data_IF_667276244455
#
_entry.id   IF_667276244455
#
_cell.length_a   1.000
_cell.length_b   1.000
_cell.length_c   1.000
_cell.angle_alpha   90.00
_cell.angle_beta   90.00
_cell.angle_gamma   90.00
#
_symmetry.space_group_name_H-M   'P 1'
#
loop_
_entity.id
_entity.type
_entity.pdbx_description
1 polymer ?
2 non-polymer ?
3 non-polymer ?
4 water ?
#
# COMPACT_ATOMS: atom_id res chain seq x y z
N UNK A 41 -11.60 -5.21 23.08
CA UNK A 41 -12.05 -3.88 22.63
C UNK A 41 -13.14 -4.07 21.58
N UNK A 42 -14.19 -3.26 21.66
CA UNK A 42 -15.14 -3.17 20.58
C UNK A 42 -14.78 -1.99 19.72
N UNK A 43 -15.08 -2.12 18.44
CA UNK A 43 -14.75 -1.10 17.44
C UNK A 43 -16.04 -0.55 16.83
N UNK A 44 -16.21 0.76 16.95
CA UNK A 44 -17.40 1.44 16.47
C UNK A 44 -16.89 2.54 15.59
N UNK A 45 -17.32 2.54 14.33
CA UNK A 45 -16.94 3.60 13.46
C UNK A 45 -18.06 4.60 13.38
N UNK A 46 -17.68 5.85 13.48
CA UNK A 46 -18.56 6.99 13.42
C UNK A 46 -18.51 7.55 12.01
N UNK A 47 -19.64 7.51 11.29
CA UNK A 47 -19.67 7.95 9.89
C UNK A 47 -20.54 9.18 9.70
N UNK A 48 -20.38 9.81 8.53
CA UNK A 48 -21.19 10.97 8.16
C UNK A 48 -20.43 11.94 7.29
N UNK A 49 -21.20 12.83 6.65
CA UNK A 49 -20.72 13.81 5.70
C UNK A 49 -19.74 14.77 6.35
N UNK A 50 -19.14 15.58 5.51
CA UNK A 50 -18.15 16.54 5.94
C UNK A 50 -18.88 17.55 6.81
N UNK A 51 -18.38 17.78 8.01
CA UNK A 51 -18.97 18.75 8.95
C UNK A 51 -20.38 18.36 9.42
N UNK A 52 -20.68 17.07 9.44
CA UNK A 52 -21.95 16.61 10.02
C UNK A 52 -21.89 16.65 11.54
N UNK A 53 -20.67 16.60 12.08
CA UNK A 53 -20.46 16.67 13.52
C UNK A 53 -19.69 15.55 14.19
N UNK A 54 -18.84 14.83 13.43
CA UNK A 54 -18.16 13.61 13.92
C UNK A 54 -17.06 13.91 14.95
N UNK A 55 -16.09 14.75 14.59
CA UNK A 55 -15.05 15.18 15.52
C UNK A 55 -15.63 15.63 16.88
N UNK A 56 -16.60 16.53 16.81
CA UNK A 56 -17.32 17.05 17.95
C UNK A 56 -18.03 15.96 18.75
N UNK A 57 -18.82 15.13 18.08
CA UNK A 57 -19.47 14.02 18.76
C UNK A 57 -18.44 13.11 19.43
N UNK A 58 -17.45 12.68 18.67
CA UNK A 58 -16.41 11.81 19.22
C UNK A 58 -15.66 12.48 20.38
N UNK A 59 -15.49 13.79 20.36
CA UNK A 59 -14.81 14.44 21.50
C UNK A 59 -15.72 14.63 22.72
N UNK A 60 -17.02 14.45 22.53
CA UNK A 60 -17.99 14.37 23.63
C UNK A 60 -18.00 12.96 24.26
N UNK A 61 -18.15 11.94 23.43
CA UNK A 61 -18.01 10.57 23.90
C UNK A 61 -16.73 10.31 24.73
N UNK A 62 -15.54 10.53 24.18
CA UNK A 62 -14.31 10.11 24.89
C UNK A 62 -14.23 10.65 26.33
N UNK A 63 -14.88 11.80 26.55
CA UNK A 63 -14.97 12.41 27.88
C UNK A 63 -15.87 11.69 28.91
N UNK A 64 -16.65 10.70 28.47
CA UNK A 64 -17.73 10.13 29.28
C UNK A 64 -17.44 8.77 29.91
N UNK A 65 -16.36 8.10 29.50
CA UNK A 65 -16.09 6.78 30.06
C UNK A 65 -14.63 6.42 29.92
N UNK A 66 -14.03 5.97 31.02
CA UNK A 66 -12.66 5.49 31.01
C UNK A 66 -12.50 4.31 30.09
N UNK A 67 -13.60 3.60 29.84
CA UNK A 67 -13.60 2.51 28.89
C UNK A 67 -13.76 2.94 27.42
N UNK A 68 -13.90 4.25 27.17
CA UNK A 68 -14.12 4.76 25.82
C UNK A 68 -12.95 5.61 25.32
N UNK A 69 -12.31 5.20 24.20
CA UNK A 69 -11.32 6.06 23.54
C UNK A 69 -11.60 6.20 22.04
N UNK A 70 -10.87 7.11 21.41
CA UNK A 70 -11.14 7.56 20.08
C UNK A 70 -9.94 7.46 19.15
N UNK A 71 -10.13 7.01 17.91
CA UNK A 71 -9.10 7.20 16.85
C UNK A 71 -9.51 8.34 15.91
N UNK A 72 -8.86 9.52 16.00
CA UNK A 72 -9.27 10.46 14.97
C UNK A 72 -8.73 10.08 13.58
N UNK A 73 -9.28 10.75 12.58
CA UNK A 73 -8.93 10.48 11.18
C UNK A 73 -7.66 11.26 10.78
N UNK A 74 -6.65 10.59 10.19
CA UNK A 74 -5.45 11.30 9.74
C UNK A 74 -5.69 12.51 8.84
N UNK A 75 -6.55 12.39 7.84
CA UNK A 75 -6.87 13.50 6.96
C UNK A 75 -7.32 14.70 7.81
N UNK A 76 -8.06 14.44 8.88
CA UNK A 76 -8.46 15.45 9.86
C UNK A 76 -7.24 16.12 10.48
N UNK A 77 -6.26 15.33 10.89
CA UNK A 77 -5.04 15.89 11.50
C UNK A 77 -4.26 16.71 10.49
N UNK A 78 -4.22 16.22 9.25
CA UNK A 78 -3.50 16.89 8.17
C UNK A 78 -3.99 18.34 7.92
N UNK A 79 -5.23 18.65 8.27
CA UNK A 79 -5.87 19.93 7.87
C UNK A 79 -5.56 21.18 8.75
N UNK A 80 -4.29 21.58 8.81
CA UNK A 80 -3.89 22.92 9.32
C UNK A 80 -2.55 23.38 8.79
N UNK A 91 7.40 18.35 13.39
CA UNK A 91 6.23 17.53 13.13
C UNK A 91 6.61 16.24 12.36
N UNK A 92 6.01 15.12 12.77
CA UNK A 92 6.30 13.78 12.22
C UNK A 92 6.20 13.70 10.71
N UNK A 93 6.82 12.65 10.16
CA UNK A 93 7.03 12.59 8.71
C UNK A 93 5.72 12.34 7.97
N UNK A 94 4.83 11.57 8.58
CA UNK A 94 3.50 11.35 8.02
C UNK A 94 2.75 12.68 7.78
N UNK A 95 2.80 13.59 8.74
CA UNK A 95 1.96 14.79 8.65
C UNK A 95 2.47 15.91 7.71
N UNK A 96 3.74 15.88 7.37
CA UNK A 96 4.30 16.79 6.35
C UNK A 96 3.95 16.26 4.94
N UNK A 97 4.02 14.93 4.79
CA UNK A 97 3.47 14.25 3.62
C UNK A 97 2.00 14.49 3.49
N UNK A 98 1.31 14.42 4.62
CA UNK A 98 -0.11 14.67 4.63
C UNK A 98 -0.47 16.06 4.18
N UNK A 99 0.23 17.06 4.72
CA UNK A 99 0.00 18.45 4.33
C UNK A 99 0.27 18.69 2.86
N UNK A 100 1.47 18.35 2.39
CA UNK A 100 1.81 18.49 0.97
C UNK A 100 0.83 17.80 0.07
N UNK A 101 0.56 16.53 0.38
CA UNK A 101 -0.31 15.76 -0.44
C UNK A 101 -1.76 16.30 -0.48
N UNK A 102 -2.24 16.81 0.66
CA UNK A 102 -3.55 17.47 0.75
C UNK A 102 -3.65 18.66 -0.20
N UNK A 103 -2.68 19.56 -0.10
CA UNK A 103 -2.63 20.73 -0.94
C UNK A 103 -2.57 20.34 -2.43
N UNK A 104 -1.75 19.34 -2.77
CA UNK A 104 -1.61 18.84 -4.15
C UNK A 104 -2.99 18.36 -4.66
N UNK A 105 -3.70 17.65 -3.78
CA UNK A 105 -5.02 17.12 -4.08
C UNK A 105 -6.05 18.24 -4.36
N UNK A 106 -6.00 19.33 -3.58
CA UNK A 106 -6.83 20.52 -3.84
C UNK A 106 -6.58 21.11 -5.23
N UNK A 107 -5.31 21.17 -5.65
CA UNK A 107 -4.95 21.81 -6.93
C UNK A 107 -5.30 20.99 -8.16
N UNK A 108 -4.90 19.71 -8.16
CA UNK A 108 -5.07 18.86 -9.33
C UNK A 108 -5.49 17.48 -8.86
N UNK A 109 -6.76 17.34 -8.48
CA UNK A 109 -7.21 16.05 -7.96
C UNK A 109 -7.09 14.89 -8.92
N UNK A 110 -7.17 15.15 -10.23
CA UNK A 110 -7.09 14.06 -11.19
C UNK A 110 -5.64 13.58 -11.43
N UNK A 111 -4.66 14.36 -10.98
CA UNK A 111 -3.27 13.89 -10.86
C UNK A 111 -2.98 13.18 -9.53
N UNK A 112 -3.66 13.58 -8.47
CA UNK A 112 -3.25 13.25 -7.12
C UNK A 112 -4.20 12.41 -6.31
N UNK A 113 -5.35 12.05 -6.86
CA UNK A 113 -6.34 11.30 -6.08
C UNK A 113 -5.86 9.88 -5.66
N UNK A 114 -5.29 9.13 -6.60
CA UNK A 114 -4.72 7.83 -6.26
C UNK A 114 -3.71 7.97 -5.13
N UNK A 115 -2.75 8.87 -5.27
CA UNK A 115 -1.70 8.97 -4.26
C UNK A 115 -2.32 9.27 -2.88
N UNK A 116 -3.17 10.29 -2.83
CA UNK A 116 -3.87 10.71 -1.60
C UNK A 116 -4.68 9.63 -0.92
N UNK A 117 -5.50 8.93 -1.70
CA UNK A 117 -6.29 7.84 -1.19
C UNK A 117 -5.42 6.76 -0.60
N UNK A 118 -4.36 6.36 -1.31
CA UNK A 118 -3.57 5.23 -0.77
C UNK A 118 -2.90 5.70 0.54
N UNK A 119 -2.43 6.96 0.61
CA UNK A 119 -1.79 7.43 1.83
C UNK A 119 -2.75 7.72 3.00
N UNK A 120 -3.94 8.22 2.72
CA UNK A 120 -4.94 8.46 3.77
C UNK A 120 -5.34 7.18 4.48
N UNK A 121 -5.59 6.14 3.68
CA UNK A 121 -6.05 4.86 4.23
C UNK A 121 -4.91 4.17 5.01
N UNK A 122 -3.72 4.15 4.43
CA UNK A 122 -2.57 3.60 5.09
C UNK A 122 -2.41 4.24 6.48
N UNK A 123 -2.43 5.58 6.53
CA UNK A 123 -2.34 6.33 7.75
C UNK A 123 -3.50 5.96 8.70
N UNK A 124 -4.70 5.72 8.17
CA UNK A 124 -5.83 5.32 9.03
C UNK A 124 -5.59 3.90 9.57
N UNK A 125 -5.23 2.99 8.68
CA UNK A 125 -4.98 1.59 9.07
C UNK A 125 -3.88 1.58 10.13
N UNK A 126 -2.79 2.30 9.88
CA UNK A 126 -1.73 2.29 10.88
C UNK A 126 -2.24 2.89 12.19
N UNK A 127 -2.93 4.04 12.15
CA UNK A 127 -3.37 4.77 13.36
C UNK A 127 -4.44 4.07 14.20
N UNK A 128 -5.29 3.28 13.55
CA UNK A 128 -6.26 2.49 14.27
C UNK A 128 -5.53 1.36 15.01
N UNK A 129 -4.51 0.79 14.37
CA UNK A 129 -3.69 -0.24 15.04
C UNK A 129 -2.94 0.30 16.25
N UNK A 130 -2.39 1.52 16.18
CA UNK A 130 -1.65 2.08 17.31
C UNK A 130 -2.51 2.14 18.58
N UNK A 131 -3.81 2.44 18.40
CA UNK A 131 -4.79 2.45 19.49
C UNK A 131 -5.32 1.08 19.90
N UNK A 132 -5.47 0.16 18.98
CA UNK A 132 -6.04 -1.14 19.33
C UNK A 132 -5.03 -2.04 20.02
N UNK A 133 -3.74 -1.86 19.73
CA UNK A 133 -2.69 -2.69 20.37
C UNK A 133 -2.00 -2.06 21.58
N UNK A 134 -2.23 -0.78 21.84
CA UNK A 134 -1.61 -0.12 22.99
C UNK A 134 -2.58 0.67 23.85
N UNK A 135 -3.86 0.35 23.79
CA UNK A 135 -4.81 1.19 24.50
C UNK A 135 -5.85 0.40 25.27
N UNK A 136 -6.48 1.10 26.21
CA UNK A 136 -7.57 0.57 27.03
C UNK A 136 -7.18 -0.77 27.65
N UNK A 137 -5.96 -0.79 28.16
CA UNK A 137 -5.41 -2.00 28.74
C UNK A 137 -6.14 -2.27 30.06
N UNK A 138 -6.22 -1.26 30.93
CA UNK A 138 -6.94 -1.37 32.21
C UNK A 138 -8.37 -0.78 32.15
N UNK A 139 -9.22 -1.44 31.36
CA UNK A 139 -10.64 -1.05 31.23
C UNK A 139 -11.51 -2.31 31.13
N UNK A 140 -12.70 -2.24 31.71
CA UNK A 140 -13.60 -3.40 31.82
C UNK A 140 -14.35 -3.71 30.53
N UNK A 141 -15.04 -2.71 29.98
CA UNK A 141 -15.82 -2.84 28.73
C UNK A 141 -15.29 -1.86 27.67
N UNK A 142 -14.04 -2.09 27.20
CA UNK A 142 -13.36 -1.19 26.27
C UNK A 142 -14.21 -0.88 25.03
N UNK A 143 -14.20 0.37 24.59
CA UNK A 143 -14.81 0.73 23.29
C UNK A 143 -13.85 1.66 22.61
N UNK A 144 -13.49 1.36 21.36
CA UNK A 144 -12.72 2.30 20.57
C UNK A 144 -13.62 2.77 19.42
N UNK A 145 -13.76 4.09 19.33
CA UNK A 145 -14.61 4.75 18.40
C UNK A 145 -13.74 5.37 17.30
N UNK A 146 -13.86 4.82 16.11
CA UNK A 146 -13.17 5.35 14.93
C UNK A 146 -13.92 6.53 14.30
N UNK A 147 -13.23 7.66 14.15
CA UNK A 147 -13.71 8.73 13.31
C UNK A 147 -13.48 8.30 11.85
N UNK A 148 -14.56 7.84 11.23
CA UNK A 148 -14.58 7.18 9.92
C UNK A 148 -13.79 5.89 9.89
N UNK A 149 -13.76 5.24 8.73
CA UNK A 149 -13.29 3.87 8.64
C UNK A 149 -12.62 3.59 7.31
N UNK A 150 -12.03 2.41 7.20
CA UNK A 150 -11.44 1.99 5.95
C UNK A 150 -12.49 1.89 4.87
N UNK A 151 -13.76 1.65 5.23
CA UNK A 151 -14.84 1.63 4.25
C UNK A 151 -15.28 3.04 3.79
N UNK A 152 -15.17 4.03 4.67
CA UNK A 152 -15.41 5.41 4.23
C UNK A 152 -14.37 5.72 3.14
N UNK A 153 -13.11 5.40 3.42
CA UNK A 153 -12.02 5.71 2.48
C UNK A 153 -12.32 5.24 1.05
N UNK A 154 -12.79 4.00 0.90
CA UNK A 154 -13.07 3.36 -0.37
C UNK A 154 -14.46 3.67 -0.98
N UNK A 155 -15.51 3.42 -0.20
CA UNK A 155 -16.85 3.43 -0.73
C UNK A 155 -17.53 4.79 -0.68
N UNK A 156 -16.83 5.80 -0.17
CA UNK A 156 -17.31 7.15 -0.24
C UNK A 156 -16.35 8.00 -1.06
N UNK A 157 -15.15 8.24 -0.52
CA UNK A 157 -14.27 9.21 -1.14
C UNK A 157 -13.59 8.66 -2.42
N UNK A 158 -12.93 7.51 -2.33
CA UNK A 158 -12.22 7.02 -3.50
C UNK A 158 -13.22 6.75 -4.63
N UNK A 159 -14.33 6.11 -4.31
CA UNK A 159 -15.36 5.77 -5.29
C UNK A 159 -15.96 7.02 -5.96
N UNK A 160 -16.26 8.02 -5.15
CA UNK A 160 -16.63 9.37 -5.67
C UNK A 160 -15.56 10.05 -6.55
N UNK A 161 -14.28 9.77 -6.32
CA UNK A 161 -13.26 10.37 -7.17
C UNK A 161 -13.20 9.63 -8.49
N UNK A 162 -13.18 8.29 -8.46
CA UNK A 162 -13.41 7.48 -9.62
C UNK A 162 -14.63 8.00 -10.40
N UNK A 163 -15.69 8.41 -9.72
CA UNK A 163 -16.91 8.80 -10.43
C UNK A 163 -16.86 10.20 -11.03
N UNK A 164 -16.09 11.10 -10.43
CA UNK A 164 -15.85 12.41 -11.06
C UNK A 164 -14.64 12.37 -12.00
N UNK A 165 -14.14 11.17 -12.29
CA UNK A 165 -13.01 10.94 -13.19
C UNK A 165 -11.69 11.54 -12.70
N UNK A 166 -11.56 11.71 -11.38
CA UNK A 166 -10.30 12.07 -10.76
C UNK A 166 -9.35 10.86 -10.69
N UNK A 167 -9.90 9.66 -10.76
CA UNK A 167 -9.10 8.45 -10.95
C UNK A 167 -9.57 7.71 -12.19
N UNK A 168 -8.63 7.25 -13.01
CA UNK A 168 -8.96 6.46 -14.19
C UNK A 168 -9.26 5.02 -13.78
N UNK A 169 -9.82 4.25 -14.71
CA UNK A 169 -10.17 2.87 -14.42
C UNK A 169 -9.07 2.08 -13.73
N UNK A 170 -7.87 2.14 -14.27
CA UNK A 170 -6.73 1.35 -13.77
C UNK A 170 -6.34 1.82 -12.38
N UNK A 171 -6.26 3.14 -12.15
CA UNK A 171 -5.93 3.64 -10.81
C UNK A 171 -6.93 3.09 -9.80
N UNK A 172 -8.21 3.07 -10.20
CA UNK A 172 -9.31 2.62 -9.33
C UNK A 172 -9.22 1.12 -9.03
N UNK A 173 -8.90 0.35 -10.07
CA UNK A 173 -8.74 -1.09 -9.96
C UNK A 173 -7.46 -1.49 -9.15
N UNK A 174 -6.38 -0.69 -9.24
CA UNK A 174 -5.16 -0.84 -8.38
C UNK A 174 -5.51 -0.55 -6.92
N UNK A 175 -6.34 0.49 -6.70
CA UNK A 175 -6.74 0.93 -5.39
C UNK A 175 -7.62 -0.10 -4.67
N UNK A 176 -8.56 -0.72 -5.40
CA UNK A 176 -9.45 -1.70 -4.79
C UNK A 176 -8.69 -2.97 -4.45
N UNK A 177 -7.80 -3.39 -5.34
CA UNK A 177 -6.93 -4.54 -5.11
C UNK A 177 -5.95 -4.16 -3.97
N UNK A 178 -5.36 -2.98 -4.04
CA UNK A 178 -4.48 -2.47 -2.98
C UNK A 178 -5.22 -2.35 -1.64
N UNK A 179 -6.52 -2.03 -1.70
CA UNK A 179 -7.36 -1.86 -0.53
C UNK A 179 -7.77 -3.20 0.07
N UNK A 180 -8.23 -4.13 -0.75
CA UNK A 180 -8.53 -5.49 -0.28
C UNK A 180 -7.37 -6.07 0.51
N UNK A 181 -6.20 -6.07 -0.12
CA UNK A 181 -5.01 -6.75 0.39
C UNK A 181 -4.36 -6.11 1.63
N UNK A 182 -4.34 -4.77 1.65
CA UNK A 182 -3.74 -4.05 2.73
C UNK A 182 -4.55 -4.26 4.01
N UNK A 183 -5.88 -4.26 3.90
CA UNK A 183 -6.75 -4.54 5.04
C UNK A 183 -6.73 -6.01 5.47
N UNK A 184 -6.60 -6.92 4.51
CA UNK A 184 -6.63 -8.35 4.83
C UNK A 184 -5.29 -8.87 5.36
N UNK A 185 -4.18 -8.34 4.85
CA UNK A 185 -2.85 -8.59 5.45
C UNK A 185 -2.64 -8.01 6.84
N UNK A 186 -2.99 -6.73 7.00
CA UNK A 186 -2.67 -5.97 8.22
C UNK A 186 -3.86 -5.58 9.10
N UNK A 187 -5.02 -5.41 8.49
CA UNK A 187 -6.14 -4.77 9.17
C UNK A 187 -7.25 -5.68 9.62
N UNK A 188 -6.98 -6.98 9.71
CA UNK A 188 -7.98 -7.96 10.13
C UNK A 188 -8.65 -7.53 11.44
N UNK A 189 -7.83 -7.35 12.47
CA UNK A 189 -8.30 -6.95 13.78
C UNK A 189 -9.18 -5.68 13.75
N UNK A 190 -9.33 -5.05 12.59
CA UNK A 190 -10.11 -3.81 12.51
C UNK A 190 -11.61 -4.01 12.29
N UNK A 191 -12.04 -5.22 11.93
CA UNK A 191 -13.46 -5.47 11.72
C UNK A 191 -14.32 -4.70 12.72
N UNK A 192 -15.39 -4.08 12.24
CA UNK A 192 -16.23 -3.23 13.06
C UNK A 192 -17.41 -4.00 13.64
N UNK A 193 -17.64 -3.83 14.94
CA UNK A 193 -18.77 -4.43 15.64
C UNK A 193 -20.06 -3.62 15.45
N UNK A 194 -19.93 -2.37 15.01
CA UNK A 194 -21.11 -1.56 14.64
C UNK A 194 -20.73 -0.22 14.05
N UNK A 195 -21.69 0.44 13.42
CA UNK A 195 -21.48 1.77 12.89
C UNK A 195 -22.45 2.74 13.54
N UNK A 196 -21.98 3.98 13.72
CA UNK A 196 -22.87 5.05 14.08
C UNK A 196 -22.84 6.04 12.95
N UNK A 197 -24.01 6.20 12.32
CA UNK A 197 -24.19 7.16 11.24
C UNK A 197 -24.82 8.45 11.74
N UNK A 198 -24.00 9.48 11.81
CA UNK A 198 -24.42 10.81 12.15
C UNK A 198 -24.95 11.40 10.88
N UNK A 199 -26.26 11.44 10.80
CA UNK A 199 -26.98 11.80 9.60
C UNK A 199 -27.27 13.31 9.69
N UNK A 200 -26.84 14.06 8.67
CA UNK A 200 -27.09 15.50 8.55
C UNK A 200 -27.44 15.80 7.10
N UNK A 201 -28.62 16.41 6.86
CA UNK A 201 -29.01 16.78 5.50
C UNK A 201 -27.81 17.42 4.79
N UNK A 202 -27.76 17.32 3.44
CA UNK A 202 -26.72 18.06 2.74
C UNK A 202 -26.63 19.54 3.12
N UNK A 203 -27.80 20.17 3.32
CA UNK A 203 -27.93 21.59 3.64
C UNK A 203 -27.44 21.94 5.04
N UNK A 204 -27.65 21.03 5.99
CA UNK A 204 -27.12 21.22 7.33
C UNK A 204 -25.59 21.28 7.26
N UNK A 205 -25.01 20.40 6.46
CA UNK A 205 -23.55 20.28 6.37
C UNK A 205 -22.87 21.53 5.79
N UNK A 206 -23.47 22.09 4.75
CA UNK A 206 -22.95 23.31 4.10
C UNK A 206 -22.79 24.49 5.09
N UNK A 207 -23.82 24.69 5.93
CA UNK A 207 -23.81 25.70 6.99
C UNK A 207 -22.72 25.42 8.02
N UNK A 208 -22.58 24.15 8.42
CA UNK A 208 -21.60 23.76 9.45
C UNK A 208 -20.14 23.93 9.04
N UNK A 209 -19.84 23.82 7.75
CA UNK A 209 -18.49 24.20 7.28
C UNK A 209 -18.31 25.71 7.41
N UNK A 210 -19.36 26.47 7.09
CA UNK A 210 -19.41 27.91 7.37
C UNK A 210 -19.16 28.14 8.88
N UNK A 211 -19.96 27.56 9.77
CA UNK A 211 -19.68 27.63 11.22
C UNK A 211 -18.21 27.30 11.52
N UNK A 212 -17.67 26.25 10.90
CA UNK A 212 -16.26 25.88 11.14
C UNK A 212 -15.28 26.91 10.59
N UNK A 213 -15.75 27.74 9.67
CA UNK A 213 -15.02 28.91 9.20
C UNK A 213 -13.59 28.64 8.78
N UNK A 214 -13.33 27.42 8.29
CA UNK A 214 -12.04 27.09 7.71
C UNK A 214 -12.01 27.70 6.31
N UNK A 215 -10.86 28.27 5.95
CA UNK A 215 -10.75 29.10 4.73
C UNK A 215 -10.93 28.33 3.42
N UNK A 216 -10.22 27.21 3.29
CA UNK A 216 -10.19 26.41 2.06
C UNK A 216 -11.47 25.61 1.72
N UNK A 217 -12.48 25.64 2.59
CA UNK A 217 -13.65 24.74 2.53
C UNK A 217 -14.96 25.52 2.23
N UNK A 218 -14.86 26.80 1.87
CA UNK A 218 -16.07 27.60 1.60
C UNK A 218 -16.53 27.52 0.14
N UNK A 219 -15.66 27.00 -0.72
CA UNK A 219 -16.04 26.75 -2.12
C UNK A 219 -16.87 25.48 -2.33
N UNK A 220 -16.95 24.61 -1.32
CA UNK A 220 -17.58 23.30 -1.48
C UNK A 220 -19.05 23.45 -1.91
N UNK A 221 -19.39 23.09 -3.16
CA UNK A 221 -20.78 23.25 -3.57
C UNK A 221 -21.68 22.22 -2.94
N UNK A 222 -22.91 22.61 -2.66
CA UNK A 222 -23.92 21.67 -2.22
C UNK A 222 -23.92 20.39 -3.09
N UNK A 223 -23.55 20.51 -4.37
CA UNK A 223 -23.34 19.37 -5.27
C UNK A 223 -22.29 18.36 -4.79
N UNK A 224 -21.09 18.83 -4.44
CA UNK A 224 -20.10 17.95 -3.85
C UNK A 224 -20.68 17.36 -2.55
N UNK A 225 -21.14 18.25 -1.65
CA UNK A 225 -21.70 17.78 -0.39
C UNK A 225 -22.92 16.89 -0.61
N UNK A 226 -23.74 17.16 -1.65
CA UNK A 226 -24.89 16.30 -1.95
C UNK A 226 -24.51 14.93 -2.49
N UNK A 227 -23.43 14.87 -3.27
CA UNK A 227 -22.98 13.59 -3.85
C UNK A 227 -22.47 12.64 -2.77
N UNK A 228 -21.76 13.16 -1.77
CA UNK A 228 -21.33 12.32 -0.65
C UNK A 228 -22.53 11.84 0.18
N UNK A 229 -23.54 12.70 0.34
CA UNK A 229 -24.77 12.37 1.08
C UNK A 229 -25.47 11.16 0.50
N UNK A 230 -25.61 11.14 -0.83
CA UNK A 230 -26.33 10.10 -1.54
C UNK A 230 -25.66 8.74 -1.31
N UNK A 231 -24.34 8.75 -1.36
CA UNK A 231 -23.54 7.55 -1.13
C UNK A 231 -23.60 7.11 0.33
N UNK A 232 -23.54 8.08 1.24
CA UNK A 232 -23.74 7.81 2.68
C UNK A 232 -25.13 7.22 2.88
N UNK A 233 -26.16 7.80 2.25
CA UNK A 233 -27.52 7.22 2.39
C UNK A 233 -27.61 5.79 1.85
N UNK A 234 -27.08 5.56 0.65
CA UNK A 234 -27.10 4.25 -0.01
C UNK A 234 -26.42 3.13 0.77
N UNK A 235 -25.30 3.45 1.42
CA UNK A 235 -24.53 2.43 2.14
C UNK A 235 -25.16 2.14 3.50
N UNK A 236 -25.51 3.18 4.26
CA UNK A 236 -25.84 2.95 5.68
C UNK A 236 -27.33 3.02 6.05
N UNK A 237 -28.11 3.91 5.41
CA UNK A 237 -29.56 3.99 5.65
C UNK A 237 -30.35 3.01 4.77
N UNK A 238 -30.46 3.32 3.48
CA UNK A 238 -31.13 2.43 2.51
C UNK A 238 -30.39 1.14 2.27
N UNK A 239 -29.10 1.10 2.59
CA UNK A 239 -28.28 -0.12 2.49
C UNK A 239 -28.34 -0.82 1.15
N UNK A 240 -28.37 -0.03 0.07
CA UNK A 240 -28.36 -0.53 -1.29
C UNK A 240 -26.95 -0.64 -1.90
N UNK A 241 -25.89 -0.35 -1.13
CA UNK A 241 -24.52 -0.47 -1.65
C UNK A 241 -23.97 -1.85 -1.37
N UNK A 242 -23.20 -2.36 -2.33
CA UNK A 242 -22.54 -3.64 -2.18
C UNK A 242 -21.08 -3.33 -1.93
N UNK A 243 -20.54 -3.85 -0.85
CA UNK A 243 -19.11 -3.79 -0.60
C UNK A 243 -18.51 -5.15 -0.88
N UNK A 244 -17.18 -5.19 -0.91
CA UNK A 244 -16.46 -6.43 -1.14
C UNK A 244 -16.21 -7.18 0.18
N UNK A 245 -16.90 -6.75 1.24
CA UNK A 245 -16.69 -7.28 2.58
C UNK A 245 -18.01 -7.83 3.11
N UNK A 246 -18.04 -9.13 3.36
CA UNK A 246 -19.31 -9.83 3.58
C UNK A 246 -19.98 -9.39 4.88
N UNK A 247 -19.19 -9.31 5.96
CA UNK A 247 -19.72 -8.96 7.30
C UNK A 247 -20.34 -7.54 7.39
N UNK A 248 -19.99 -6.65 6.44
CA UNK A 248 -20.57 -5.29 6.37
C UNK A 248 -22.02 -5.31 5.97
N UNK A 249 -22.44 -6.41 5.36
CA UNK A 249 -23.86 -6.61 5.05
C UNK A 249 -24.71 -6.66 6.32
N UNK A 250 -24.16 -7.23 7.38
CA UNK A 250 -24.88 -7.50 8.63
C UNK A 250 -24.62 -6.49 9.77
N UNK A 251 -23.57 -5.67 9.68
CA UNK A 251 -23.19 -4.82 10.84
C UNK A 251 -24.34 -4.00 11.44
N UNK A 252 -24.44 -3.99 12.78
CA UNK A 252 -25.37 -3.11 13.45
C UNK A 252 -25.05 -1.67 13.09
N UNK A 253 -26.07 -0.86 12.95
CA UNK A 253 -25.91 0.49 12.50
C UNK A 253 -26.90 1.32 13.26
N UNK A 254 -26.41 2.41 13.84
CA UNK A 254 -27.22 3.35 14.57
C UNK A 254 -27.17 4.69 13.85
N UNK A 255 -28.33 5.14 13.38
CA UNK A 255 -28.47 6.40 12.68
C UNK A 255 -29.03 7.45 13.60
N UNK A 256 -28.30 8.57 13.66
CA UNK A 256 -28.60 9.64 14.56
C UNK A 256 -28.85 10.92 13.76
N UNK A 257 -30.05 11.47 13.89
CA UNK A 257 -30.39 12.73 13.24
C UNK A 257 -29.58 13.79 13.94
N UNK A 258 -28.57 14.33 13.29
CA UNK A 258 -27.76 15.39 13.93
C UNK A 258 -27.99 16.75 13.28
N UNK A 259 -29.20 16.96 12.76
CA UNK A 259 -29.55 18.26 12.18
C UNK A 259 -29.57 19.40 13.22
N UNK A 260 -30.21 19.21 14.37
CA UNK A 260 -30.16 20.24 15.41
C UNK A 260 -28.80 20.21 16.09
N UNK A 261 -28.27 21.37 16.47
CA UNK A 261 -26.98 21.43 17.17
C UNK A 261 -27.02 20.74 18.56
N UNK A 262 -25.91 20.12 18.95
CA UNK A 262 -25.91 19.24 20.11
C UNK A 262 -24.76 19.47 21.08
N UNK A 263 -24.03 20.58 20.93
CA UNK A 263 -22.82 20.80 21.70
C UNK A 263 -23.11 20.88 23.20
N UNK A 264 -24.32 21.28 23.52
CA UNK A 264 -24.75 21.38 24.90
C UNK A 264 -26.15 20.77 25.05
N UNK A 265 -26.49 19.83 24.18
CA UNK A 265 -27.75 19.11 24.30
C UNK A 265 -27.64 17.78 23.57
N UNK A 266 -26.79 16.91 24.13
CA UNK A 266 -26.40 15.66 23.46
C UNK A 266 -26.74 14.38 24.25
N UNK A 267 -27.49 14.54 25.33
CA UNK A 267 -27.70 13.42 26.23
C UNK A 267 -28.52 12.36 25.57
N UNK A 268 -29.55 12.76 24.86
CA UNK A 268 -30.42 11.80 24.17
C UNK A 268 -29.63 11.04 23.11
N UNK A 269 -28.74 11.74 22.39
CA UNK A 269 -27.89 11.06 21.40
C UNK A 269 -27.00 10.04 22.13
N UNK A 270 -26.35 10.47 23.22
CA UNK A 270 -25.50 9.56 24.00
C UNK A 270 -26.28 8.39 24.61
N UNK A 271 -27.57 8.60 24.93
CA UNK A 271 -28.38 7.50 25.47
C UNK A 271 -28.63 6.45 24.39
N UNK A 272 -28.76 6.88 23.13
CA UNK A 272 -28.95 5.93 22.03
C UNK A 272 -27.69 5.09 21.84
N UNK A 273 -26.53 5.74 21.87
CA UNK A 273 -25.24 5.03 21.80
C UNK A 273 -25.08 3.94 22.88
N UNK A 274 -25.44 4.28 24.12
CA UNK A 274 -25.32 3.32 25.22
C UNK A 274 -26.18 2.12 24.96
N UNK A 275 -27.43 2.35 24.58
CA UNK A 275 -28.35 1.24 24.28
C UNK A 275 -27.82 0.43 23.09
N UNK A 276 -27.51 1.08 21.98
CA UNK A 276 -26.86 0.41 20.82
C UNK A 276 -25.67 -0.48 21.19
N UNK A 277 -24.77 0.04 22.03
CA UNK A 277 -23.61 -0.73 22.50
C UNK A 277 -23.97 -2.00 23.26
N UNK A 278 -24.97 -1.88 24.16
CA UNK A 278 -25.51 -3.02 24.90
C UNK A 278 -26.00 -4.08 23.96
N UNK A 279 -26.71 -3.67 22.90
CA UNK A 279 -27.17 -4.60 21.86
C UNK A 279 -26.04 -5.40 21.18
N UNK A 280 -24.78 -5.12 21.49
CA UNK A 280 -23.68 -5.89 20.91
C UNK A 280 -23.30 -7.01 21.88
N UNK B 39 10.58 -19.81 6.95
CA UNK B 39 11.11 -20.15 8.31
C UNK B 39 12.10 -21.31 8.26
N UNK B 40 11.66 -22.48 7.80
CA UNK B 40 12.56 -23.60 7.47
C UNK B 40 12.94 -23.52 6.00
N UNK B 41 12.12 -22.79 5.25
CA UNK B 41 12.39 -22.50 3.85
C UNK B 41 13.47 -21.41 3.80
N UNK B 42 14.51 -21.71 3.02
CA UNK B 42 15.53 -20.77 2.68
C UNK B 42 14.98 -19.88 1.60
N UNK B 43 15.23 -18.58 1.77
CA UNK B 43 14.80 -17.56 0.83
C UNK B 43 16.01 -16.80 0.30
N UNK B 44 16.29 -16.95 -0.98
CA UNK B 44 17.42 -16.31 -1.66
C UNK B 44 16.96 -15.39 -2.78
N UNK B 45 17.36 -14.12 -2.73
CA UNK B 45 17.13 -13.24 -3.85
C UNK B 45 18.17 -13.47 -4.93
N UNK B 46 17.71 -13.52 -6.18
CA UNK B 46 18.58 -13.38 -7.36
C UNK B 46 18.48 -11.92 -7.81
N UNK B 47 19.61 -11.22 -7.78
CA UNK B 47 19.64 -9.80 -8.12
C UNK B 47 20.53 -9.56 -9.32
N UNK B 48 20.12 -8.63 -10.17
CA UNK B 48 20.88 -8.29 -11.38
C UNK B 48 20.19 -7.21 -12.21
N UNK B 49 20.98 -6.52 -13.02
CA UNK B 49 20.46 -5.53 -13.93
C UNK B 49 19.56 -6.20 -14.98
N UNK B 50 18.74 -5.38 -15.59
CA UNK B 50 17.92 -5.77 -16.74
C UNK B 50 18.74 -6.61 -17.75
N UNK B 51 18.20 -7.76 -18.13
CA UNK B 51 18.80 -8.66 -19.14
C UNK B 51 20.15 -9.26 -18.73
N UNK B 52 20.48 -9.20 -17.44
CA UNK B 52 21.72 -9.88 -16.95
C UNK B 52 21.64 -11.39 -17.13
N UNK B 53 20.42 -11.91 -17.14
CA UNK B 53 20.18 -13.36 -17.25
C UNK B 53 19.56 -14.04 -16.03
N UNK B 54 18.83 -13.28 -15.21
CA UNK B 54 18.22 -13.80 -13.97
C UNK B 54 17.11 -14.80 -14.23
N UNK B 55 16.29 -14.54 -15.25
CA UNK B 55 15.22 -15.47 -15.59
C UNK B 55 15.77 -16.79 -16.14
N UNK B 56 16.83 -16.68 -16.95
CA UNK B 56 17.57 -17.83 -17.49
C UNK B 56 18.11 -18.72 -16.37
N UNK B 57 18.66 -18.06 -15.37
CA UNK B 57 19.29 -18.71 -14.21
C UNK B 57 18.25 -19.35 -13.32
N UNK B 58 17.28 -18.54 -12.91
CA UNK B 58 16.15 -19.01 -12.13
C UNK B 58 15.58 -20.30 -12.71
N UNK B 59 15.36 -20.29 -14.03
CA UNK B 59 14.68 -21.36 -14.74
C UNK B 59 15.53 -22.64 -14.77
N UNK B 60 16.80 -22.47 -15.13
CA UNK B 60 17.81 -23.50 -14.93
C UNK B 60 17.74 -24.06 -13.50
N UNK B 61 17.75 -23.19 -12.50
CA UNK B 61 17.80 -23.65 -11.11
C UNK B 61 16.59 -24.50 -10.69
N UNK B 62 15.38 -24.13 -11.16
CA UNK B 62 14.17 -24.82 -10.73
C UNK B 62 14.17 -26.30 -11.11
N UNK B 63 14.85 -26.62 -12.20
CA UNK B 63 14.85 -27.97 -12.74
C UNK B 63 15.94 -28.88 -12.19
N UNK B 64 16.95 -28.29 -11.58
CA UNK B 64 18.08 -29.04 -11.05
C UNK B 64 17.69 -29.78 -9.79
N UNK B 65 16.56 -29.42 -9.19
CA UNK B 65 16.11 -30.13 -8.02
C UNK B 65 14.64 -29.92 -7.76
N UNK B 66 14.04 -30.98 -7.26
CA UNK B 66 12.64 -30.93 -6.85
C UNK B 66 12.42 -30.14 -5.58
N UNK B 67 13.48 -29.94 -4.79
CA UNK B 67 13.42 -29.08 -3.62
C UNK B 67 13.68 -27.58 -3.89
N UNK B 68 13.92 -27.24 -5.15
CA UNK B 68 14.24 -25.86 -5.53
C UNK B 68 13.10 -25.28 -6.31
N UNK B 69 12.59 -24.16 -5.80
CA UNK B 69 11.43 -23.48 -6.32
C UNK B 69 11.77 -22.01 -6.57
N UNK B 70 10.99 -21.36 -7.44
CA UNK B 70 11.29 -20.03 -7.91
C UNK B 70 10.04 -19.14 -7.89
N UNK B 71 10.22 -17.87 -7.54
CA UNK B 71 9.14 -16.87 -7.68
C UNK B 71 9.51 -15.82 -8.75
N UNK B 72 8.95 -15.95 -9.97
CA UNK B 72 9.21 -15.02 -11.04
C UNK B 72 8.77 -13.61 -10.69
N UNK B 73 9.53 -12.64 -11.17
CA UNK B 73 9.27 -11.25 -10.86
C UNK B 73 7.98 -10.85 -11.56
N UNK B 74 6.95 -10.38 -10.82
CA UNK B 74 5.69 -10.02 -11.49
C UNK B 74 5.80 -9.06 -12.68
N UNK B 75 6.55 -7.97 -12.52
CA UNK B 75 6.72 -7.01 -13.63
C UNK B 75 7.32 -7.63 -14.90
N UNK B 76 8.29 -8.55 -14.76
CA UNK B 76 8.89 -9.26 -15.92
C UNK B 76 7.84 -9.95 -16.78
N UNK B 77 6.80 -10.47 -16.13
CA UNK B 77 5.73 -11.16 -16.82
C UNK B 77 4.95 -10.15 -17.63
N UNK B 78 4.56 -9.06 -16.98
CA UNK B 78 3.86 -7.98 -17.66
C UNK B 78 4.72 -7.58 -18.88
N UNK B 79 6.03 -7.41 -18.66
CA UNK B 79 6.97 -6.94 -19.69
C UNK B 79 6.94 -7.85 -20.92
N UNK B 91 -5.34 -14.20 -18.84
CA UNK B 91 -4.55 -13.05 -18.36
C UNK B 91 -5.29 -12.36 -17.21
N UNK B 92 -4.78 -12.55 -15.99
CA UNK B 92 -5.45 -12.09 -14.76
C UNK B 92 -5.75 -10.59 -14.75
N UNK B 93 -6.41 -10.14 -13.69
CA UNK B 93 -6.58 -8.71 -13.46
C UNK B 93 -5.23 -8.04 -13.22
N UNK B 94 -4.28 -8.78 -12.64
CA UNK B 94 -2.93 -8.26 -12.43
C UNK B 94 -2.27 -7.95 -13.75
N UNK B 95 -2.46 -8.82 -14.75
CA UNK B 95 -1.89 -8.59 -16.08
C UNK B 95 -2.53 -7.37 -16.69
N UNK B 96 -3.84 -7.27 -16.52
CA UNK B 96 -4.62 -6.15 -17.04
C UNK B 96 -4.13 -4.85 -16.43
N UNK B 97 -4.14 -4.77 -15.10
CA UNK B 97 -3.65 -3.60 -14.42
C UNK B 97 -2.17 -3.44 -14.69
N UNK B 98 -1.43 -4.54 -14.60
CA UNK B 98 0.00 -4.50 -14.84
C UNK B 98 0.37 -4.01 -16.23
N UNK B 99 -0.22 -4.67 -17.22
CA UNK B 99 -0.13 -4.27 -18.62
C UNK B 99 -0.29 -2.77 -18.85
N UNK B 100 -1.39 -2.18 -18.36
CA UNK B 100 -1.66 -0.73 -18.45
C UNK B 100 -0.64 0.19 -17.75
N UNK B 101 -0.33 -0.06 -16.47
CA UNK B 101 0.54 0.88 -15.76
C UNK B 101 1.97 0.84 -16.32
N UNK B 102 2.36 -0.29 -16.90
CA UNK B 102 3.67 -0.41 -17.57
C UNK B 102 3.77 0.47 -18.80
N UNK B 103 2.74 0.40 -19.64
CA UNK B 103 2.62 1.22 -20.86
C UNK B 103 2.43 2.68 -20.48
N UNK B 104 1.62 2.95 -19.45
CA UNK B 104 1.45 4.34 -18.98
C UNK B 104 2.77 4.86 -18.45
N UNK B 105 3.46 4.04 -17.66
CA UNK B 105 4.78 4.33 -17.11
C UNK B 105 5.78 4.63 -18.24
N UNK B 106 5.87 3.73 -19.21
CA UNK B 106 6.75 4.01 -20.33
C UNK B 106 6.33 5.32 -20.99
N UNK B 107 5.03 5.49 -21.26
CA UNK B 107 4.57 6.73 -21.89
C UNK B 107 4.82 8.02 -21.14
N UNK B 108 4.93 7.97 -19.81
CA UNK B 108 5.08 9.19 -19.00
C UNK B 108 5.58 8.91 -17.56
N UNK B 109 6.91 8.74 -17.41
CA UNK B 109 7.47 8.32 -16.13
C UNK B 109 7.18 9.25 -14.97
N UNK B 110 7.12 10.55 -15.24
CA UNK B 110 6.82 11.54 -14.22
C UNK B 110 5.42 11.48 -13.62
N UNK B 111 4.48 10.86 -14.32
CA UNK B 111 3.09 10.79 -13.90
C UNK B 111 2.76 9.48 -13.18
N UNK B 112 3.35 8.38 -13.64
CA UNK B 112 3.00 7.03 -13.21
C UNK B 112 4.04 6.30 -12.37
N UNK B 113 5.24 6.87 -12.20
CA UNK B 113 6.31 6.19 -11.47
C UNK B 113 5.88 5.70 -10.08
N UNK B 114 5.23 6.58 -9.35
CA UNK B 114 4.80 6.25 -8.00
C UNK B 114 3.75 5.16 -8.01
N UNK B 115 2.86 5.18 -8.98
CA UNK B 115 1.72 4.25 -8.99
C UNK B 115 2.20 2.86 -9.35
N UNK B 116 3.07 2.85 -10.36
CA UNK B 116 3.75 1.65 -10.82
C UNK B 116 4.55 1.00 -9.69
N UNK B 117 5.41 1.79 -9.06
CA UNK B 117 6.23 1.28 -7.97
C UNK B 117 5.43 0.65 -6.85
N UNK B 118 4.27 1.24 -6.48
CA UNK B 118 3.43 0.69 -5.41
C UNK B 118 2.84 -0.66 -5.83
N UNK B 119 2.26 -0.71 -7.03
CA UNK B 119 1.66 -1.95 -7.50
C UNK B 119 2.65 -3.08 -7.81
N UNK B 120 3.82 -2.72 -8.34
CA UNK B 120 4.85 -3.74 -8.59
C UNK B 120 5.31 -4.36 -7.27
N UNK B 121 5.54 -3.53 -6.27
CA UNK B 121 5.99 -4.06 -4.99
C UNK B 121 4.90 -4.86 -4.27
N UNK B 122 3.65 -4.44 -4.45
CA UNK B 122 2.53 -5.22 -3.89
C UNK B 122 2.38 -6.57 -4.57
N UNK B 123 2.39 -6.56 -5.90
CA UNK B 123 2.20 -7.76 -6.67
C UNK B 123 3.39 -8.69 -6.39
N UNK B 124 4.58 -8.12 -6.19
CA UNK B 124 5.73 -8.96 -5.81
C UNK B 124 5.52 -9.65 -4.46
N UNK B 125 5.14 -8.87 -3.44
CA UNK B 125 4.94 -9.41 -2.08
C UNK B 125 3.88 -10.56 -2.17
N UNK B 126 2.91 -10.44 -3.06
CA UNK B 126 1.83 -11.41 -3.13
C UNK B 126 2.29 -12.71 -3.80
N UNK B 127 3.08 -12.62 -4.86
CA UNK B 127 3.76 -13.80 -5.36
C UNK B 127 4.58 -14.43 -4.22
N UNK B 128 5.46 -13.66 -3.58
CA UNK B 128 6.39 -14.21 -2.57
C UNK B 128 5.73 -14.91 -1.36
N UNK B 129 4.81 -14.23 -0.68
CA UNK B 129 4.14 -14.83 0.48
C UNK B 129 3.33 -16.08 0.11
N UNK B 130 2.83 -16.12 -1.13
CA UNK B 130 2.00 -17.20 -1.60
C UNK B 130 2.81 -18.46 -1.95
N UNK B 131 3.98 -18.28 -2.56
CA UNK B 131 4.88 -19.41 -2.85
C UNK B 131 5.35 -20.09 -1.57
N UNK B 132 5.62 -19.27 -0.55
CA UNK B 132 5.88 -19.77 0.80
C UNK B 132 4.81 -20.78 1.20
N UNK B 133 3.55 -20.40 0.99
CA UNK B 133 2.40 -21.22 1.36
C UNK B 133 2.14 -22.38 0.42
N UNK B 134 2.49 -22.22 -0.86
CA UNK B 134 2.12 -23.16 -1.91
C UNK B 134 3.06 -24.32 -2.22
N UNK B 135 4.38 -24.07 -2.21
CA UNK B 135 5.35 -25.12 -2.57
C UNK B 135 6.10 -25.59 -1.33
N UNK B 136 6.95 -26.60 -1.51
CA UNK B 136 7.96 -27.01 -0.52
C UNK B 136 7.45 -27.26 0.90
N UNK B 137 6.27 -27.86 1.02
CA UNK B 137 5.76 -28.23 2.33
C UNK B 137 6.36 -29.59 2.78
N UNK B 138 6.69 -30.46 1.84
CA UNK B 138 7.29 -31.75 2.18
C UNK B 138 8.78 -31.87 1.80
N UNK B 139 9.48 -30.75 1.59
CA UNK B 139 10.90 -30.79 1.22
C UNK B 139 11.78 -30.79 2.47
N UNK B 140 12.82 -31.62 2.45
CA UNK B 140 13.79 -31.67 3.56
C UNK B 140 14.83 -30.57 3.43
N UNK B 141 15.05 -30.08 2.21
CA UNK B 141 16.03 -29.01 1.96
C UNK B 141 15.46 -27.96 1.02
N UNK B 142 14.37 -27.30 1.45
CA UNK B 142 13.61 -26.43 0.57
C UNK B 142 14.30 -25.09 0.40
N UNK B 143 14.47 -24.66 -0.85
CA UNK B 143 14.99 -23.31 -1.09
C UNK B 143 14.10 -22.64 -2.11
N UNK B 144 13.81 -21.37 -1.83
CA UNK B 144 12.92 -20.59 -2.66
C UNK B 144 13.74 -19.45 -3.28
N UNK B 145 13.83 -19.42 -4.62
CA UNK B 145 14.54 -18.36 -5.27
C UNK B 145 13.55 -17.28 -5.71
N UNK B 146 13.77 -16.06 -5.23
CA UNK B 146 13.04 -14.87 -5.67
C UNK B 146 13.71 -14.26 -6.88
N UNK B 147 12.95 -14.02 -7.97
CA UNK B 147 13.46 -13.14 -9.02
C UNK B 147 13.35 -11.70 -8.53
N UNK B 148 14.44 -11.20 -7.95
CA UNK B 148 14.51 -9.86 -7.32
C UNK B 148 13.76 -9.80 -5.98
N UNK B 149 13.78 -8.65 -5.32
CA UNK B 149 13.23 -8.53 -3.98
C UNK B 149 12.56 -7.16 -3.81
N UNK B 150 11.88 -6.98 -2.69
CA UNK B 150 11.30 -5.68 -2.30
C UNK B 150 12.41 -4.67 -2.07
N UNK B 151 13.63 -5.16 -1.85
CA UNK B 151 14.80 -4.28 -1.77
C UNK B 151 15.22 -3.71 -3.13
N UNK B 152 15.21 -4.51 -4.19
CA UNK B 152 15.56 -3.96 -5.51
C UNK B 152 14.45 -3.01 -5.99
N UNK B 153 13.19 -3.34 -5.71
CA UNK B 153 12.08 -2.43 -6.05
C UNK B 153 12.40 -0.99 -5.67
N UNK B 154 12.80 -0.84 -4.41
CA UNK B 154 12.99 0.42 -3.76
C UNK B 154 14.39 1.00 -3.92
N UNK B 155 15.40 0.15 -3.80
CA UNK B 155 16.78 0.62 -3.71
C UNK B 155 17.45 0.72 -5.08
N UNK B 156 17.00 -0.10 -6.02
CA UNK B 156 17.40 0.06 -7.40
C UNK B 156 16.39 0.97 -8.09
N UNK B 157 15.18 0.48 -8.31
CA UNK B 157 14.23 1.14 -9.21
C UNK B 157 13.56 2.42 -8.67
N UNK B 158 13.05 2.41 -7.42
CA UNK B 158 12.23 3.53 -7.01
C UNK B 158 13.14 4.74 -6.72
N UNK B 159 14.28 4.46 -6.06
CA UNK B 159 15.35 5.45 -5.81
C UNK B 159 15.80 6.05 -7.12
N UNK B 160 16.04 5.19 -8.10
CA UNK B 160 16.47 5.67 -9.41
C UNK B 160 15.48 6.68 -9.92
N UNK B 161 14.22 6.27 -10.01
CA UNK B 161 13.17 7.16 -10.47
C UNK B 161 13.03 8.45 -9.64
N UNK B 162 13.36 8.45 -8.34
CA UNK B 162 13.37 9.66 -7.53
C UNK B 162 14.53 10.54 -7.97
N UNK B 163 15.73 9.93 -7.99
CA UNK B 163 16.97 10.58 -8.49
C UNK B 163 16.84 11.19 -9.87
N UNK B 164 16.00 10.61 -10.71
CA UNK B 164 15.76 11.15 -12.03
C UNK B 164 14.54 12.10 -12.15
N UNK B 165 13.97 12.52 -11.02
CA UNK B 165 12.86 13.48 -10.97
C UNK B 165 11.51 13.04 -11.54
N UNK B 166 11.31 11.73 -11.68
CA UNK B 166 10.05 11.19 -12.13
C UNK B 166 9.10 10.91 -10.95
N UNK B 167 9.66 10.83 -9.74
CA UNK B 167 8.92 11.00 -8.49
C UNK B 167 9.46 12.22 -7.79
N UNK B 168 8.57 13.11 -7.39
CA UNK B 168 8.95 14.22 -6.51
C UNK B 168 9.18 13.72 -5.10
N UNK B 169 9.73 14.58 -4.25
CA UNK B 169 9.99 14.26 -2.85
C UNK B 169 8.79 13.71 -2.06
N UNK B 170 7.59 14.25 -2.26
CA UNK B 170 6.42 13.78 -1.50
C UNK B 170 6.09 12.33 -1.90
N UNK B 171 6.23 11.98 -3.18
CA UNK B 171 5.98 10.59 -3.63
C UNK B 171 7.02 9.58 -3.15
N UNK B 172 8.29 10.00 -3.09
CA UNK B 172 9.39 9.14 -2.66
C UNK B 172 9.39 8.87 -1.16
N UNK B 173 9.15 9.89 -0.33
CA UNK B 173 9.02 9.67 1.12
C UNK B 173 7.74 8.89 1.46
N UNK B 174 6.62 9.24 0.81
CA UNK B 174 5.35 8.50 0.91
C UNK B 174 5.55 7.05 0.50
N UNK B 175 6.14 6.82 -0.68
CA UNK B 175 6.51 5.46 -1.08
C UNK B 175 7.41 4.78 -0.02
N UNK B 176 8.38 5.53 0.48
CA UNK B 176 9.28 4.96 1.47
C UNK B 176 8.51 4.69 2.77
N UNK B 177 7.55 5.52 3.11
CA UNK B 177 6.80 5.36 4.37
C UNK B 177 6.17 3.97 4.37
N UNK B 178 5.35 3.74 3.34
CA UNK B 178 4.61 2.52 3.04
C UNK B 178 5.43 1.23 2.97
N UNK B 179 6.55 1.27 2.26
CA UNK B 179 7.51 0.16 2.20
C UNK B 179 8.08 -0.15 3.61
N UNK B 180 8.47 0.88 4.35
CA UNK B 180 9.10 0.70 5.68
C UNK B 180 8.13 0.00 6.62
N UNK B 181 7.01 0.66 6.83
CA UNK B 181 6.05 0.18 7.80
C UNK B 181 5.57 -1.22 7.42
N UNK B 182 5.21 -1.39 6.16
CA UNK B 182 4.62 -2.65 5.68
C UNK B 182 5.57 -3.86 5.74
N UNK B 183 6.84 -3.70 5.37
CA UNK B 183 7.78 -4.81 5.51
C UNK B 183 8.10 -5.11 6.99
N UNK B 184 7.92 -4.10 7.85
CA UNK B 184 8.10 -4.26 9.28
C UNK B 184 6.89 -4.88 9.99
N UNK B 185 5.79 -5.12 9.26
CA UNK B 185 4.69 -5.95 9.74
C UNK B 185 5.08 -7.43 9.63
N UNK B 186 5.79 -7.75 8.55
CA UNK B 186 6.34 -9.08 8.29
C UNK B 186 7.66 -9.23 9.03
N UNK B 187 7.59 -9.52 10.33
CA UNK B 187 8.79 -9.77 11.11
C UNK B 187 9.39 -11.11 10.70
N UNK B 188 10.30 -11.06 9.73
CA UNK B 188 11.10 -12.25 9.29
C UNK B 188 10.46 -13.13 8.20
N UNK B 189 9.21 -12.89 7.84
CA UNK B 189 8.48 -13.79 6.94
C UNK B 189 9.10 -13.87 5.52
N UNK B 190 9.25 -12.73 4.85
CA UNK B 190 9.86 -12.69 3.51
C UNK B 190 11.35 -12.35 3.57
N UNK B 191 11.87 -12.13 4.77
CA UNK B 191 13.21 -11.63 4.93
C UNK B 191 14.22 -12.65 4.42
N UNK B 192 15.31 -12.16 3.83
CA UNK B 192 16.22 -13.00 3.05
C UNK B 192 17.22 -13.83 3.85
N UNK B 193 17.43 -15.08 3.43
CA UNK B 193 18.55 -15.86 3.93
C UNK B 193 19.84 -15.52 3.19
N UNK B 194 19.72 -15.06 1.95
CA UNK B 194 20.92 -14.74 1.18
C UNK B 194 20.57 -14.11 -0.11
N UNK B 195 21.57 -13.57 -0.78
CA UNK B 195 21.42 -12.92 -2.07
C UNK B 195 22.47 -13.37 -3.07
N UNK B 196 22.00 -13.69 -4.27
CA UNK B 196 22.89 -14.01 -5.36
C UNK B 196 22.87 -12.91 -6.41
N UNK B 197 23.99 -12.18 -6.47
CA UNK B 197 24.22 -11.09 -7.41
C UNK B 197 24.70 -11.63 -8.74
N UNK B 198 23.92 -11.46 -9.79
CA UNK B 198 24.37 -11.78 -11.13
C UNK B 198 24.92 -10.51 -11.78
N UNK B 199 26.24 -10.35 -11.69
CA UNK B 199 26.94 -9.15 -12.07
C UNK B 199 27.43 -9.22 -13.50
N UNK B 200 26.84 -8.39 -14.36
CA UNK B 200 27.19 -8.31 -15.77
C UNK B 200 27.54 -6.86 -16.05
N UNK B 201 27.92 -6.57 -17.30
CA UNK B 201 28.15 -5.19 -17.73
C UNK B 201 26.89 -4.66 -18.38
N UNK B 202 26.74 -3.32 -18.39
CA UNK B 202 25.72 -2.63 -19.18
C UNK B 202 25.72 -3.08 -20.65
N UNK B 203 26.92 -3.27 -21.19
CA UNK B 203 27.05 -3.68 -22.58
C UNK B 203 26.52 -5.10 -22.75
N UNK B 204 26.93 -6.01 -21.87
CA UNK B 204 26.41 -7.39 -21.95
C UNK B 204 24.91 -7.34 -21.89
N UNK B 205 24.40 -6.65 -20.88
CA UNK B 205 22.98 -6.42 -20.75
C UNK B 205 22.37 -5.77 -21.98
N UNK B 206 23.07 -4.78 -22.55
CA UNK B 206 22.62 -4.19 -23.80
C UNK B 206 22.69 -5.24 -24.89
N UNK B 207 23.87 -5.83 -25.06
CA UNK B 207 24.07 -6.94 -25.97
C UNK B 207 22.93 -7.94 -25.80
N UNK B 208 22.64 -8.26 -24.53
CA UNK B 208 21.61 -9.23 -24.21
C UNK B 208 20.20 -8.69 -24.44
N UNK B 209 19.99 -7.39 -24.23
CA UNK B 209 18.76 -6.73 -24.69
C UNK B 209 18.63 -6.90 -26.19
N UNK B 210 19.71 -6.65 -26.92
CA UNK B 210 19.66 -6.80 -28.39
C UNK B 210 19.28 -8.24 -28.77
N UNK B 211 19.74 -9.23 -28.01
CA UNK B 211 19.40 -10.64 -28.27
C UNK B 211 18.02 -11.08 -27.80
N UNK B 212 17.48 -10.47 -26.75
CA UNK B 212 16.22 -10.98 -26.17
C UNK B 212 15.07 -10.83 -27.15
N UNK B 213 15.17 -9.82 -28.02
CA UNK B 213 14.26 -9.67 -29.16
C UNK B 213 12.95 -8.94 -28.90
N UNK B 214 13.02 -7.86 -28.11
CA UNK B 214 11.84 -7.06 -27.79
C UNK B 214 12.02 -5.60 -28.26
N UNK B 215 11.41 -5.24 -29.38
CA UNK B 215 11.42 -3.84 -29.86
C UNK B 215 11.02 -2.84 -28.77
N UNK B 216 10.02 -3.22 -27.97
CA UNK B 216 9.52 -2.40 -26.87
C UNK B 216 10.60 -2.03 -25.85
N UNK B 217 11.73 -2.76 -25.88
CA UNK B 217 12.93 -2.53 -25.08
C UNK B 217 14.12 -2.08 -25.92
N UNK B 218 14.06 -2.20 -27.24
CA UNK B 218 15.28 -2.04 -28.05
C UNK B 218 15.92 -0.68 -27.86
N UNK B 219 15.09 0.32 -27.56
CA UNK B 219 15.54 1.68 -27.36
C UNK B 219 16.08 2.00 -25.97
N UNK B 220 15.98 1.05 -25.04
CA UNK B 220 16.52 1.26 -23.69
C UNK B 220 17.95 1.67 -23.89
N UNK B 221 18.33 2.82 -23.33
CA UNK B 221 19.65 3.37 -23.59
C UNK B 221 20.70 2.78 -22.69
N UNK B 222 21.88 2.55 -23.26
CA UNK B 222 23.05 2.14 -22.50
C UNK B 222 23.31 3.02 -21.27
N UNK B 223 22.96 4.30 -21.36
CA UNK B 223 23.18 5.23 -20.25
C UNK B 223 22.35 4.89 -19.01
N UNK B 224 21.13 4.42 -19.21
CA UNK B 224 20.27 3.98 -18.11
C UNK B 224 20.86 2.77 -17.34
N UNK B 225 21.63 1.95 -18.05
CA UNK B 225 22.15 0.70 -17.50
C UNK B 225 23.27 0.98 -16.50
N UNK B 226 24.13 1.93 -16.84
CA UNK B 226 25.25 2.35 -16.01
C UNK B 226 24.71 2.81 -14.66
N UNK B 227 23.73 3.71 -14.73
CA UNK B 227 23.00 4.17 -13.55
C UNK B 227 22.52 2.97 -12.73
N UNK B 228 21.69 2.11 -13.33
CA UNK B 228 21.16 0.93 -12.62
C UNK B 228 22.29 -0.01 -12.15
N UNK B 229 23.28 -0.18 -13.00
CA UNK B 229 24.41 -1.03 -12.67
C UNK B 229 25.15 -0.48 -11.47
N UNK B 230 25.32 0.84 -11.42
CA UNK B 230 26.00 1.46 -10.28
C UNK B 230 25.28 1.22 -8.96
N UNK B 231 23.94 1.27 -8.99
CA UNK B 231 23.13 1.08 -7.79
C UNK B 231 23.30 -0.33 -7.23
N UNK B 232 23.43 -1.30 -8.12
CA UNK B 232 23.68 -2.70 -7.73
C UNK B 232 25.04 -2.87 -7.05
N UNK B 233 26.07 -2.26 -7.65
CA UNK B 233 27.46 -2.38 -7.15
C UNK B 233 27.60 -1.75 -5.75
N UNK B 234 26.93 -0.63 -5.51
CA UNK B 234 26.94 0.00 -4.18
C UNK B 234 26.30 -0.87 -3.11
N UNK B 235 25.14 -1.44 -3.46
CA UNK B 235 24.37 -2.22 -2.51
C UNK B 235 25.03 -3.60 -2.32
N UNK B 236 25.43 -4.23 -3.42
CA UNK B 236 25.79 -5.67 -3.39
C UNK B 236 27.29 -6.03 -3.45
N UNK B 237 28.15 -5.03 -3.66
CA UNK B 237 29.60 -5.26 -3.83
C UNK B 237 30.37 -4.54 -2.73
N UNK B 238 30.16 -3.23 -2.60
CA UNK B 238 30.85 -2.41 -1.60
C UNK B 238 30.13 -2.44 -0.25
N UNK B 239 28.80 -2.60 -0.28
CA UNK B 239 27.95 -2.61 0.91
C UNK B 239 27.97 -1.26 1.63
N UNK B 240 27.94 -0.19 0.84
CA UNK B 240 27.84 1.17 1.36
C UNK B 240 26.41 1.70 1.40
N UNK B 241 25.46 0.98 0.79
CA UNK B 241 24.06 1.39 0.85
C UNK B 241 23.55 1.02 2.22
N UNK B 242 23.47 2.00 3.11
CA UNK B 242 22.74 1.83 4.35
C UNK B 242 21.25 1.81 4.00
N UNK B 243 20.54 0.87 4.57
CA UNK B 243 19.12 0.71 4.34
C UNK B 243 18.48 0.78 5.70
N UNK B 244 17.17 0.60 5.74
CA UNK B 244 16.43 0.66 6.95
C UNK B 244 15.82 -0.71 7.25
N UNK B 245 16.55 -1.76 6.93
CA UNK B 245 16.15 -3.14 7.23
C UNK B 245 17.40 -3.80 7.76
N UNK B 246 17.51 -3.74 9.08
CA UNK B 246 18.75 -3.89 9.81
C UNK B 246 19.48 -5.18 9.44
N UNK B 247 18.77 -6.30 9.48
CA UNK B 247 19.39 -7.60 9.20
C UNK B 247 20.12 -7.65 7.84
N UNK B 248 19.71 -6.81 6.87
CA UNK B 248 20.29 -6.88 5.50
C UNK B 248 21.80 -6.79 5.46
N UNK B 249 22.36 -5.79 6.11
CA UNK B 249 23.81 -5.61 6.09
C UNK B 249 24.57 -6.86 6.55
N UNK B 250 23.91 -7.76 7.28
CA UNK B 250 24.48 -9.08 7.64
C UNK B 250 23.90 -10.25 6.84
N UNK B 251 23.21 -9.99 5.73
CA UNK B 251 22.78 -11.06 4.86
C UNK B 251 23.93 -11.37 3.93
N UNK B 252 24.39 -12.64 3.92
CA UNK B 252 25.47 -13.03 3.03
C UNK B 252 25.11 -12.85 1.56
N UNK B 253 26.09 -12.39 0.77
CA UNK B 253 25.90 -12.19 -0.68
C UNK B 253 26.87 -13.10 -1.42
N UNK B 254 26.35 -13.83 -2.37
CA UNK B 254 27.18 -14.48 -3.36
C UNK B 254 27.14 -13.66 -4.65
N UNK B 255 28.33 -13.31 -5.14
CA UNK B 255 28.46 -12.68 -6.42
C UNK B 255 29.02 -13.59 -7.48
N UNK B 256 28.25 -13.74 -8.57
CA UNK B 256 28.60 -14.47 -9.77
C UNK B 256 28.73 -13.47 -10.91
N UNK B 257 29.83 -13.57 -11.65
CA UNK B 257 30.01 -12.81 -12.89
C UNK B 257 29.41 -13.63 -14.02
N UNK B 258 28.42 -13.09 -14.72
CA UNK B 258 27.70 -13.88 -15.73
C UNK B 258 27.88 -13.33 -17.15
N UNK B 259 28.93 -12.52 -17.33
CA UNK B 259 29.29 -11.99 -18.64
C UNK B 259 29.53 -13.09 -19.65
N UNK B 260 30.26 -14.14 -19.26
CA UNK B 260 30.39 -15.29 -20.12
C UNK B 260 28.99 -15.90 -20.27
N UNK B 261 28.62 -16.17 -21.52
CA UNK B 261 27.44 -16.99 -21.80
C UNK B 261 27.44 -18.23 -20.86
N UNK B 262 26.34 -18.43 -20.12
CA UNK B 262 26.23 -19.56 -19.20
C UNK B 262 25.12 -20.55 -19.56
N UNK B 263 24.36 -20.29 -20.61
CA UNK B 263 23.17 -21.11 -20.90
C UNK B 263 23.39 -22.59 -21.19
N UNK B 264 24.39 -22.93 -21.98
CA UNK B 264 24.72 -24.34 -22.18
C UNK B 264 25.69 -24.82 -21.12
N UNK B 265 26.31 -23.87 -20.43
CA UNK B 265 27.48 -24.12 -19.64
C UNK B 265 27.32 -23.43 -18.27
N UNK B 266 26.43 -23.98 -17.46
CA UNK B 266 26.17 -23.38 -16.15
C UNK B 266 26.74 -24.13 -14.95
N UNK B 267 27.45 -25.24 -15.18
CA UNK B 267 27.69 -26.13 -14.08
C UNK B 267 28.52 -25.47 -13.02
N UNK B 268 29.50 -24.67 -13.42
CA UNK B 268 30.35 -23.95 -12.46
C UNK B 268 29.53 -23.02 -11.55
N UNK B 269 28.64 -22.26 -12.19
CA UNK B 269 27.76 -21.32 -11.51
C UNK B 269 26.95 -22.03 -10.44
N UNK B 270 26.43 -23.20 -10.76
CA UNK B 270 25.62 -23.91 -9.78
C UNK B 270 26.43 -24.48 -8.62
N UNK B 271 27.68 -24.85 -8.90
CA UNK B 271 28.55 -25.32 -7.87
C UNK B 271 28.74 -24.21 -6.87
N UNK B 272 28.87 -22.98 -7.35
CA UNK B 272 29.05 -21.87 -6.43
C UNK B 272 27.76 -21.59 -5.66
N UNK B 273 26.61 -21.75 -6.30
CA UNK B 273 25.33 -21.70 -5.59
C UNK B 273 25.20 -22.82 -4.52
N UNK B 274 25.50 -24.07 -4.87
CA UNK B 274 25.37 -25.15 -3.87
C UNK B 274 26.42 -24.98 -2.77
N UNK B 275 27.60 -24.50 -3.11
CA UNK B 275 28.60 -24.11 -2.08
C UNK B 275 28.07 -23.03 -1.11
N UNK B 276 27.37 -22.04 -1.66
CA UNK B 276 26.81 -20.91 -0.90
C UNK B 276 25.67 -21.40 0.00
N UNK B 277 24.83 -22.28 -0.53
CA UNK B 277 23.66 -22.74 0.21
C UNK B 277 24.08 -23.57 1.44
N UNK B 278 25.15 -24.36 1.31
CA UNK B 278 25.67 -25.16 2.43
C UNK B 278 26.36 -24.38 3.56
N UNK B 279 26.47 -23.05 3.46
CA UNK B 279 26.92 -22.25 4.60
C UNK B 279 25.79 -21.41 5.21
N UNK B 280 24.69 -21.21 4.48
CA UNK B 280 23.56 -20.48 5.05
C UNK B 280 22.84 -21.39 6.03
#
# INVERSE_FOLDING_TARGET
MGSSHHHHHHSSGLVPRGSHMATPPKRSSPSFSASSEGTRIKKISIEGNIAAGKSTFVNILKQLSEDWEVVPEPVARWSNVQSTQDEFEELTMEQKNGGNVLQMMYEKPERWSFTFQTYACLSRIRAQLASLNGKLKDAEKPVLFFERSVYSDRYIFASNLYESESMNETEWTIYQDWHDWMNNQFGQSLELDGIIYLQATPETCLHRIYLRGRNEEQGIPLEYLEKLHYKHESWLLHRTLKTNFDYLQEVPILTLDVNEDFKDKYESLVEKVKEFLSTL
MGSSHHHHHHSSGLVPRGSHMATPPKRSSPSFSASSEGTRIKKISIEGNIAAGKSTFVNILKQLSEDWEVVPEPVARWSNVQSTQDEFEELTMEQKNGGNVLQMMYEKPERWSFTFQTYACLSRIRAQLASLNGKLKDAEKPVLFFERSVYSDRYIFASNLYESESMNETEWTIYQDWHDWMNNQFGQSLELDGIIYLQATPETCLHRIYLRGRNEEQGIPLEYLEKLHYKHESWLLHRTLKTNFDYLQEVPILTLDVNEDFKDKYESLVEKVKEFLSTL
#
